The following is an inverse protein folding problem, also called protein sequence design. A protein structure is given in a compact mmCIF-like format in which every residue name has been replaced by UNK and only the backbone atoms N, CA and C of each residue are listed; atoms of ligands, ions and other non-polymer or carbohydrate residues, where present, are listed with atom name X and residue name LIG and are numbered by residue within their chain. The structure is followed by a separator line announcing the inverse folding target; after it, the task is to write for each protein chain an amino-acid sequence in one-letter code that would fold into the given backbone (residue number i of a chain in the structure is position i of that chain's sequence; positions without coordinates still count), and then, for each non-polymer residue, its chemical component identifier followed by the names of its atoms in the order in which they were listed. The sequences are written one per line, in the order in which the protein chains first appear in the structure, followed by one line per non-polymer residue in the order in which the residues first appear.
data_IF_104759289031
#
_entry.id   IF_104759289031
#
_cell.length_a   1.000
_cell.length_b   1.000
_cell.length_c   1.000
_cell.angle_alpha   90.00
_cell.angle_beta   90.00
_cell.angle_gamma   90.00
#
_symmetry.space_group_name_H-M   'P 1'
#
loop_
_entity.id
_entity.type
_entity.pdbx_description
1 polymer ?
#
# COMPACT_ATOMS: atom_id res chain seq x y z
N UNK A 1 24.03 -56.32 -5.41
CA UNK A 1 24.36 -56.10 -3.71
C UNK A 1 24.00 -53.99 -4.07
N UNK A 2 23.44 -53.98 -2.47
CA UNK A 2 22.57 -52.73 -2.08
C UNK A 2 23.37 -51.73 -1.50
N UNK A 3 22.92 -50.64 -2.22
CA UNK A 3 23.36 -49.24 -1.10
C UNK A 3 22.34 -48.45 -1.67
N UNK A 4 21.20 -47.89 -1.07
CA UNK A 4 20.65 -46.22 -0.81
C UNK A 4 21.93 -45.35 -0.09
N UNK A 5 22.13 -44.35 -0.51
CA UNK A 5 22.28 -43.14 0.65
C UNK A 5 22.36 -41.82 -0.65
N UNK A 6 22.15 -40.86 0.21
CA UNK A 6 21.82 -39.93 1.37
C UNK A 6 20.39 -38.97 1.32
N UNK A 7 19.55 -39.50 2.12
CA UNK A 7 17.93 -38.46 2.07
C UNK A 7 18.62 -37.46 3.39
N UNK A 8 18.51 -35.84 2.46
CA UNK A 8 18.80 -34.97 3.08
C UNK A 8 17.65 -34.53 4.73
N UNK A 9 17.64 -34.41 5.58
CA UNK A 9 16.74 -34.69 6.31
C UNK A 9 16.55 -33.16 6.61
N UNK A 10 14.94 -33.00 6.37
CA UNK A 10 14.29 -32.26 7.32
C UNK A 10 14.53 -31.18 8.41
N UNK A 11 15.05 -30.75 8.82
CA UNK A 11 14.70 -29.67 10.03
C UNK A 11 15.08 -28.38 10.70
N UNK A 12 14.37 -27.46 10.08
CA UNK A 12 14.57 -25.77 10.90
C UNK A 12 13.24 -25.29 10.19
N UNK A 13 12.34 -25.06 10.34
CA UNK A 13 11.38 -24.98 11.52
C UNK A 13 11.53 -23.18 12.80
N UNK A 14 11.38 -22.71 12.08
CA UNK A 14 10.63 -21.11 12.49
C UNK A 14 10.45 -20.25 11.77
N UNK A 15 9.49 -19.80 11.39
CA UNK A 15 8.46 -18.16 11.59
C UNK A 15 7.28 -18.26 10.79
N UNK A 16 6.46 -19.38 11.05
CA UNK A 16 4.88 -18.76 11.32
C UNK A 16 4.43 -17.76 12.45
N UNK A 17 4.31 -16.94 12.16
CA UNK A 17 3.94 -15.59 12.80
C UNK A 17 2.33 -16.11 13.45
N UNK A 18 2.44 -16.66 14.38
CA UNK A 18 1.28 -16.94 15.48
C UNK A 18 0.38 -15.50 15.56
N UNK A 19 -0.41 -15.30 14.93
CA UNK A 19 -1.15 -14.26 15.51
C UNK A 19 -1.95 -14.58 16.89
N UNK A 20 -1.01 -14.53 17.68
CA UNK A 20 -1.49 -14.35 19.47
C UNK A 20 -2.67 -13.69 19.90
N UNK A 21 -4.05 -14.49 19.54
CA UNK A 21 -5.16 -13.86 20.13
C UNK A 21 -5.30 -13.63 21.36
N UNK A 22 -5.00 -12.92 22.09
CA UNK A 22 -5.60 -12.28 23.06
C UNK A 22 -7.00 -12.17 23.76
N UNK A 23 -6.97 -13.03 24.88
CA UNK A 23 -8.38 -12.88 25.02
C UNK A 23 -9.23 -11.46 26.08
N UNK A 24 -10.13 -10.91 26.08
CA UNK A 24 -10.68 -9.78 26.61
C UNK A 24 -10.42 -9.91 27.90
N UNK A 25 -9.72 -8.73 28.63
CA UNK A 25 -10.43 -8.58 30.11
C UNK A 25 -11.48 -7.98 30.36
N UNK A 26 -12.26 -8.93 30.73
CA UNK A 26 -13.85 -7.57 31.43
C UNK A 26 -13.21 -7.08 32.55
N UNK A 27 -13.54 -5.94 32.95
CA UNK A 27 -12.96 -4.92 34.09
C UNK A 27 -13.32 -3.69 34.19
N UNK A 28 -14.60 -3.04 34.25
CA UNK A 28 -14.99 -1.66 35.18
C UNK A 28 -15.03 -0.52 34.60
N UNK A 29 -15.93 -0.48 34.53
CA UNK A 29 -16.37 1.54 34.22
C UNK A 29 -16.17 2.36 33.18
N UNK A 30 -17.24 2.73 33.12
CA UNK A 30 -17.47 4.29 32.42
C UNK A 30 -17.62 5.35 33.01
N UNK A 31 -16.67 6.30 33.10
CA UNK A 31 -16.89 7.93 33.61
C UNK A 31 -17.02 8.80 32.50
N UNK A 32 -18.27 9.12 32.66
CA UNK A 32 -18.74 10.30 31.77
C UNK A 32 -17.76 11.74 32.08
N UNK A 33 -16.86 12.32 31.40
CA UNK A 33 -16.24 13.10 31.55
C UNK A 33 -16.57 14.46 30.41
N UNK A 34 -17.50 14.81 30.95
CA UNK A 34 -17.87 16.43 29.89
C UNK A 34 -16.95 17.13 30.55
N UNK A 35 -16.20 17.55 29.21
CA UNK A 35 -15.59 19.03 29.29
C UNK A 35 -15.93 19.36 28.19
N UNK A 36 -16.66 20.95 27.86
CA UNK A 36 -17.15 21.51 26.87
C UNK A 36 -16.12 22.93 26.89
N UNK A 37 -15.38 22.77 25.79
CA UNK A 37 -14.53 24.12 25.57
C UNK A 37 -14.78 24.36 24.35
N UNK A 38 -14.91 25.42 23.49
CA UNK A 38 -15.20 25.93 22.42
C UNK A 38 -14.16 26.77 22.46
N UNK A 39 -13.03 26.80 20.88
CA UNK A 39 -12.13 28.17 20.73
C UNK A 39 -11.95 27.44 18.76
N UNK A 40 -12.32 28.52 18.41
CA UNK A 40 -11.82 28.69 16.58
C UNK A 40 -11.34 29.91 16.71
N UNK A 41 -9.59 29.64 16.28
CA UNK A 41 -8.99 30.70 15.95
C UNK A 41 -7.75 30.22 14.64
N UNK A 42 -7.81 30.97 13.92
CA UNK A 42 -7.06 30.64 12.91
C UNK A 42 -5.45 30.81 13.12
N UNK A 43 -4.62 29.37 13.17
CA UNK A 43 -3.28 29.90 13.58
C UNK A 43 -2.59 28.69 12.73
N UNK A 44 -1.72 29.93 11.63
CA UNK A 44 -0.74 29.73 10.71
C UNK A 44 0.30 29.17 11.29
N UNK A 45 1.07 27.96 10.42
CA UNK A 45 2.17 27.80 10.91
C UNK A 45 2.72 26.66 12.20
N UNK A 46 2.98 25.13 11.57
CA UNK A 46 4.36 24.98 11.66
C UNK A 46 4.52 23.49 11.40
N UNK A 47 5.41 23.46 10.12
CA UNK A 47 5.16 21.73 9.77
C UNK A 47 6.63 21.83 10.32
N UNK A 48 6.74 21.59 11.51
CA UNK A 48 7.93 20.98 12.16
C UNK A 48 7.82 19.55 12.38
N UNK A 49 7.81 18.45 12.11
CA UNK A 49 8.51 17.38 12.53
C UNK A 49 6.97 15.92 12.18
N UNK A 50 6.32 16.00 11.10
CA UNK A 50 5.55 14.80 10.87
C UNK A 50 6.81 13.99 10.05
N UNK A 51 6.39 12.68 10.79
CA UNK A 51 7.40 11.84 10.15
C UNK A 51 7.26 11.81 8.72
N UNK A 52 8.35 12.07 7.91
CA UNK A 52 7.82 11.36 6.38
C UNK A 52 7.51 9.60 6.40
N UNK A 53 6.34 9.43 6.20
CA UNK A 53 6.15 7.68 5.99
C UNK A 53 6.55 7.90 4.59
N UNK A 54 7.27 7.13 4.49
CA UNK A 54 7.84 6.38 3.20
C UNK A 54 7.62 5.07 2.88
N UNK A 55 5.94 4.94 2.94
CA UNK A 55 5.14 3.67 2.68
C UNK A 55 4.91 3.87 1.06
N UNK A 56 4.98 2.87 0.56
CA UNK A 56 4.23 2.63 -1.20
C UNK A 56 3.17 3.57 -1.07
N UNK A 57 1.91 3.74 -0.58
CA UNK A 57 1.14 3.91 -0.69
C UNK A 57 1.04 5.44 -0.33
N UNK A 58 1.73 6.23 -0.66
CA UNK A 58 1.72 7.46 -0.62
C UNK A 58 1.26 8.46 -2.10
N UNK A 59 -0.02 9.25 -1.68
CA UNK A 59 -0.37 10.04 -2.77
C UNK A 59 0.93 10.33 -4.19
N UNK A 60 2.32 10.96 -3.31
CA UNK A 60 2.38 11.73 -4.16
C UNK A 60 3.84 10.26 -5.04
N UNK A 61 3.67 9.32 -4.59
CA UNK A 61 4.16 7.74 -5.19
C UNK A 61 2.90 7.19 -6.14
N UNK A 62 1.93 7.50 -6.05
CA UNK A 62 0.87 7.32 -7.13
C UNK A 62 0.91 8.09 -8.07
N UNK A 63 1.05 9.72 -7.82
CA UNK A 63 0.84 11.04 -8.99
C UNK A 63 2.30 10.98 -9.83
N UNK A 64 3.57 10.16 -8.84
CA UNK A 64 4.64 10.02 -9.96
C UNK A 64 3.97 8.63 -11.00
N UNK A 65 3.78 7.46 -10.14
CA UNK A 65 3.16 6.34 -11.67
C UNK A 65 2.69 6.97 -12.59
N UNK A 66 1.53 7.67 -12.62
CA UNK A 66 0.85 8.59 -13.45
C UNK A 66 1.86 9.06 -14.87
N UNK A 67 3.03 9.82 -13.75
CA UNK A 67 3.55 10.60 -14.62
C UNK A 67 4.41 9.93 -15.43
N UNK A 68 4.76 9.23 -14.94
CA UNK A 68 5.49 7.85 -15.95
C UNK A 68 5.16 7.06 -17.11
N UNK A 69 3.43 6.43 -17.06
CA UNK A 69 2.46 6.15 -17.90
C UNK A 69 2.56 6.75 -18.97
N UNK A 70 2.26 8.56 -18.85
CA UNK A 70 1.81 9.21 -19.33
C UNK A 70 3.06 9.51 -20.34
N UNK A 71 4.70 9.16 -20.19
CA UNK A 71 5.70 9.64 -20.33
C UNK A 71 5.83 8.65 -21.71
N UNK A 72 5.12 7.38 -21.33
CA UNK A 72 5.38 6.79 -22.86
C UNK A 72 4.87 7.15 -24.04
N UNK A 73 3.88 8.22 -23.77
CA UNK A 73 2.65 8.59 -25.02
C UNK A 73 2.12 7.80 -26.23
N UNK A 74 1.36 8.50 -26.91
CA UNK A 74 0.40 7.77 -27.43
C UNK A 74 1.13 6.80 -28.46
N UNK A 75 0.24 5.84 -29.23
CA UNK A 75 -0.63 5.23 -28.75
C UNK A 75 -0.54 4.22 -27.80
N UNK A 76 -1.07 4.20 -26.42
CA UNK A 76 -1.33 3.02 -25.39
C UNK A 76 -2.42 2.33 -26.06
N UNK A 77 -2.12 1.29 -25.40
CA UNK A 77 -2.99 0.09 -25.24
C UNK A 77 -4.08 0.25 -24.51
N UNK A 78 -5.84 -0.11 -25.24
CA UNK A 78 -7.04 0.20 -24.44
C UNK A 78 -6.36 -0.19 -22.97
N UNK A 79 -6.13 -1.08 -22.93
CA UNK A 79 -6.43 -2.15 -21.26
C UNK A 79 -5.10 -1.00 -20.47
N UNK A 80 -4.27 -0.56 -21.18
CA UNK A 80 -3.16 0.52 -20.72
C UNK A 80 -3.56 1.82 -20.08
N UNK A 81 -4.82 2.42 -20.98
CA UNK A 81 -5.24 3.21 -21.15
C UNK A 81 -6.45 3.35 -19.76
N UNK A 82 -7.68 2.30 -19.71
CA UNK A 82 -8.36 2.19 -18.84
C UNK A 82 -7.73 2.25 -17.63
N UNK A 83 -6.70 1.27 -17.12
CA UNK A 83 -5.88 0.81 -15.91
C UNK A 83 -4.86 2.29 -15.77
N UNK A 84 -4.77 3.25 -16.10
CA UNK A 84 -3.81 4.55 -16.27
C UNK A 84 -5.50 5.33 -15.71
N UNK A 85 -6.46 5.59 -16.27
CA UNK A 85 -7.82 5.98 -15.97
C UNK A 85 -8.10 5.77 -14.59
N UNK A 86 -8.03 4.92 -14.28
CA UNK A 86 -9.16 3.75 -12.99
C UNK A 86 -7.63 4.03 -12.25
N UNK A 87 -6.38 3.68 -11.99
CA UNK A 87 -5.87 4.19 -11.15
C UNK A 87 -5.27 5.49 -10.42
N UNK A 88 -5.19 6.32 -11.68
CA UNK A 88 -5.77 7.91 -11.30
C UNK A 88 -6.61 7.90 -10.59
N UNK A 89 -8.01 7.80 -11.03
CA UNK A 89 -9.37 8.18 -10.23
C UNK A 89 -8.97 7.55 -8.58
N UNK A 90 -9.02 6.13 -8.34
CA UNK A 90 -8.69 5.82 -6.81
C UNK A 90 -7.57 6.78 -6.12
N UNK A 91 -6.46 6.96 -6.73
CA UNK A 91 -5.88 7.98 -5.79
C UNK A 91 -6.24 9.25 -5.49
N UNK A 92 -6.97 9.53 -6.68
CA UNK A 92 -7.56 11.42 -5.88
C UNK A 92 -8.61 11.13 -5.18
N UNK A 93 -9.23 9.44 -5.20
CA UNK A 93 -10.34 9.45 -4.03
C UNK A 93 -9.76 9.12 -2.54
N UNK A 94 -8.83 8.90 -2.80
CA UNK A 94 -7.42 8.02 -1.15
C UNK A 94 -7.61 6.92 -1.14
N UNK A 95 -8.25 6.27 -1.64
CA UNK A 95 -7.94 4.64 -2.19
C UNK A 95 -6.10 4.42 -2.84
N UNK A 96 -5.32 4.85 -2.08
CA UNK A 96 -4.06 4.97 -2.83
C UNK A 96 -3.44 3.88 -2.96
N UNK A 97 -3.21 2.51 -2.37
CA UNK A 97 -3.28 1.80 -2.56
C UNK A 97 -3.59 0.54 -3.76
N UNK A 98 -4.93 0.90 -3.91
CA UNK A 98 -5.29 0.30 -5.32
C UNK A 98 -5.23 0.78 -6.35
N UNK A 99 -5.20 2.30 -6.43
CA UNK A 99 -4.68 2.68 -7.36
C UNK A 99 -3.18 2.90 -7.78
N UNK A 100 -2.41 2.26 -6.84
CA UNK A 100 -0.72 1.63 -6.87
C UNK A 100 -1.34 0.67 -7.84
N UNK A 101 -1.99 -0.24 -7.21
CA UNK A 101 -1.93 -1.21 -7.73
C UNK A 101 -2.23 -2.05 -9.49
N UNK A 102 -3.52 -0.72 -10.06
CA UNK A 102 -3.73 -0.65 -11.11
C UNK A 102 -2.52 0.05 -12.23
N UNK A 103 -2.19 1.02 -11.76
CA UNK A 103 -1.07 1.83 -12.17
C UNK A 103 0.39 0.77 -12.28
N UNK A 104 0.75 -0.24 -11.62
CA UNK A 104 1.59 -1.11 -11.65
C UNK A 104 1.47 -2.00 -12.32
N UNK A 105 -0.11 -2.29 -12.91
CA UNK A 105 -0.07 -3.47 -13.93
C UNK A 105 -0.16 -2.92 -15.23
N UNK A 106 -0.46 -1.62 -14.96
CA UNK A 106 -0.32 -0.47 -16.66
C UNK A 106 1.01 -1.05 -17.04
N UNK A 107 1.65 -0.95 -16.06
CA UNK A 107 3.27 -0.56 -16.49
C UNK A 107 4.01 -1.94 -16.37
N UNK A 108 3.50 -3.09 -16.38
CA UNK A 108 3.45 -4.36 -16.50
C UNK A 108 3.36 -4.72 -17.96
N UNK A 109 1.91 -3.89 -17.98
CA UNK A 109 1.58 -4.51 -20.07
C UNK A 109 2.50 -3.48 -21.00
N UNK A 110 2.71 -2.61 -20.54
CA UNK A 110 3.83 -1.65 -21.11
C UNK A 110 5.16 -2.23 -21.54
N UNK A 111 5.20 -2.58 -20.20
CA UNK A 111 6.65 -3.33 -20.39
C UNK A 111 6.82 -4.81 -21.60
N UNK A 112 5.92 -5.25 -21.31
CA UNK A 112 5.13 -6.68 -21.84
C UNK A 112 5.21 -6.41 -23.80
N UNK A 113 4.63 -4.65 -24.13
CA UNK A 113 3.91 -4.37 -25.23
C UNK A 113 5.68 -4.08 -26.28
N UNK A 114 6.31 -3.48 -25.30
CA UNK A 114 7.35 -2.85 -25.86
C UNK A 114 8.92 -4.12 -25.37
N UNK A 115 8.87 -5.62 -25.48
CA UNK A 115 9.61 -6.30 -25.49
C UNK A 115 8.92 -7.82 -26.54
N UNK A 116 8.06 -7.63 -27.26
CA UNK A 116 7.48 -8.41 -28.50
C UNK A 116 7.98 -7.82 -29.77
#
# INVERSE_FOLDING_TARGET
MNAPSLVIPALLAASLCVCAFAPAPDGASPRPGEDRGQDSGPEAGSDSGRPVVITSDSRAFCDRLVTVIDAYGPPLTREVSELRIHGALLCREGRVRSGIIDLRRALMVLKEDNHS
#
